data_IF_799055151863
#
_entry.id   IF_799055151863
#
_cell.length_a   1.000
_cell.length_b   1.000
_cell.length_c   1.000
_cell.angle_alpha   90.00
_cell.angle_beta   90.00
_cell.angle_gamma   90.00
#
_symmetry.space_group_name_H-M   'P 1'
#
loop_
_entity.id
_entity.type
_entity.pdbx_description
1 polymer ?
#
# COMPACT_ATOMS: atom_id res chain seq x y z
N UNK A 1 -11.98 14.56 9.80
CA UNK A 1 -10.73 14.45 8.64
C UNK A 1 -10.48 12.77 8.97
N UNK A 2 -11.33 12.53 7.28
CA UNK A 2 -11.29 11.03 7.54
C UNK A 2 -9.93 10.81 6.68
N UNK A 3 -8.92 10.19 7.88
CA UNK A 3 -7.91 9.60 7.42
C UNK A 3 -8.39 8.13 7.11
N UNK A 4 -9.25 7.38 7.38
CA UNK A 4 -9.91 6.19 7.55
C UNK A 4 -9.84 5.82 5.73
N UNK A 5 -10.97 6.64 4.90
CA UNK A 5 -11.24 6.72 3.74
C UNK A 5 -9.74 7.04 3.06
N UNK A 6 -8.90 7.96 3.31
CA UNK A 6 -7.87 8.14 2.53
C UNK A 6 -7.17 6.83 2.34
N UNK A 7 -6.38 6.20 3.50
CA UNK A 7 -6.27 4.86 4.30
C UNK A 7 -6.65 3.59 3.17
N UNK A 8 -8.21 3.92 3.28
CA UNK A 8 -8.90 2.73 2.03
C UNK A 8 -8.56 3.02 0.65
N UNK A 9 -8.84 4.35 0.07
CA UNK A 9 -8.27 4.54 -0.79
C UNK A 9 -6.85 4.40 -1.20
N UNK A 10 -5.78 4.49 -0.85
CA UNK A 10 -4.26 3.85 -1.31
C UNK A 10 -4.37 2.75 -1.01
N UNK A 11 -5.01 1.26 -0.07
CA UNK A 11 -4.75 0.19 -0.15
C UNK A 11 -4.97 0.13 -1.47
N UNK A 12 -6.50 0.21 -2.07
CA UNK A 12 -6.91 0.10 -2.95
C UNK A 12 -6.19 0.38 -4.25
N UNK A 13 -5.66 1.49 -4.36
CA UNK A 13 -5.07 2.18 -5.33
C UNK A 13 -3.64 1.39 -5.47
N UNK A 14 -2.86 0.76 -4.52
CA UNK A 14 -2.20 0.07 -4.18
C UNK A 14 -2.17 -1.59 -5.14
N UNK A 15 -3.40 -1.75 -5.15
CA UNK A 15 -4.47 -3.16 -5.23
C UNK A 15 -4.19 -4.35 -4.37
N UNK A 16 -4.17 -3.82 -2.66
CA UNK A 16 -4.25 -4.73 -1.89
C UNK A 16 -5.67 -4.35 -1.34
N UNK A 17 -6.24 -4.61 -1.96
CA UNK A 17 -8.09 -4.28 -1.76
C UNK A 17 -8.72 -6.23 -0.85
N UNK A 18 -8.34 -6.41 -0.29
CA UNK A 18 -8.61 -7.54 0.50
C UNK A 18 -7.45 -7.72 1.34
N UNK A 19 -8.20 -8.64 2.80
CA UNK A 19 -6.86 -9.00 3.48
C UNK A 19 -5.96 -10.37 3.30
N UNK A 20 -4.60 -9.97 3.54
CA UNK A 20 -3.82 -11.29 3.03
C UNK A 20 -3.47 -11.68 1.06
N UNK A 21 -3.52 -10.57 0.86
CA UNK A 21 -3.39 -10.21 -0.93
C UNK A 21 -2.13 -9.63 -0.96
N UNK A 22 -1.31 -10.32 -1.38
CA UNK A 22 0.20 -9.72 -2.16
C UNK A 22 -0.31 -9.47 -3.40
N UNK A 23 0.90 -7.86 -3.56
CA UNK A 23 0.91 -7.83 -5.62
C UNK A 23 2.13 -7.33 -5.46
N UNK A 24 3.14 -7.48 -6.75
CA UNK A 24 4.62 -7.33 -7.03
C UNK A 24 4.48 -5.80 -7.75
N UNK A 25 5.09 -5.12 -7.69
CA UNK A 25 4.69 -3.37 -8.00
C UNK A 25 6.67 -3.46 -8.14
N UNK A 26 6.86 -2.06 -9.12
CA UNK A 26 8.29 -1.43 -9.21
C UNK A 26 8.42 -0.62 -8.45
N UNK A 27 9.49 -0.97 -7.84
CA UNK A 27 9.80 0.12 -6.74
C UNK A 27 10.28 1.31 -7.26
N UNK A 28 9.11 2.63 -7.10
CA UNK A 28 9.58 3.69 -7.51
C UNK A 28 9.00 4.81 -6.72
N UNK A 29 10.02 6.05 -6.37
CA UNK A 29 9.37 6.85 -5.26
C UNK A 29 8.32 7.50 -4.90
N UNK A 30 7.00 7.33 -5.96
CA UNK A 30 6.13 7.68 -5.62
C UNK A 30 5.13 6.07 -4.83
N UNK A 31 5.23 5.12 -5.38
CA UNK A 31 4.77 3.96 -4.71
C UNK A 31 5.16 3.56 -2.95
N UNK A 32 6.68 3.88 -2.94
CA UNK A 32 7.51 4.32 -1.49
C UNK A 32 6.72 5.24 -0.67
N UNK A 33 6.26 6.61 -1.37
CA UNK A 33 5.40 7.49 -0.61
C UNK A 33 3.96 6.99 -0.03
N UNK A 34 3.24 6.59 -0.82
CA UNK A 34 1.86 5.56 -0.56
C UNK A 34 2.10 4.32 -0.18
N UNK A 35 2.98 3.54 0.35
CA UNK A 35 3.65 2.80 0.75
C UNK A 35 3.33 3.27 2.52
N UNK A 36 4.34 4.41 2.64
CA UNK A 36 4.92 5.38 4.18
C UNK A 36 3.72 5.48 4.56
N UNK A 37 2.48 5.85 3.75
CA UNK A 37 1.06 6.63 4.42
C UNK A 37 0.19 5.55 5.01
N UNK A 38 0.36 3.96 4.31
CA UNK A 38 -0.14 3.24 5.39
C UNK A 38 0.70 1.89 5.58
N UNK A 39 1.90 2.33 6.39
CA UNK A 39 2.88 1.21 6.30
C UNK A 39 2.76 0.72 7.62
N UNK A 40 1.91 0.59 8.34
CA UNK A 40 1.13 0.13 9.49
C UNK A 40 0.38 -1.15 9.37
N UNK A 41 -0.55 -0.73 7.94
CA UNK A 41 -1.48 -1.64 7.74
C UNK A 41 -0.54 -2.81 6.52
N UNK A 42 0.22 -2.62 5.98
CA UNK A 42 0.82 -3.36 4.62
C UNK A 42 2.20 -4.00 5.40
N UNK A 43 3.12 -5.15 4.95
CA UNK A 43 4.04 -5.37 4.98
C UNK A 43 4.54 -5.49 3.38
N UNK A 44 5.48 -5.01 3.27
CA UNK A 44 6.80 -4.97 1.84
C UNK A 44 8.07 -5.90 2.61
N UNK A 45 8.40 -6.35 1.22
CA UNK A 45 9.38 -7.56 0.70
C UNK A 45 9.95 -7.51 -0.26
N UNK A 46 10.87 -7.18 -0.31
CA UNK A 46 11.72 -7.25 -1.38
C UNK A 46 12.02 -8.66 -2.21
N UNK A 47 11.50 -8.77 -3.64
CA UNK A 47 11.68 -9.96 -4.21
C UNK A 47 12.62 -9.90 -5.46
N UNK A 48 13.39 -10.80 -5.43
CA UNK A 48 14.89 -10.98 -5.99
C UNK A 48 14.40 -12.20 -7.55
#
# INVERSE_FOLDING_TARGET
MDTLEAHKRTIKALGLGRPNRSVIKTDTPQMRGMIEAVRHLVKVEEVK
#
